data_IF_544168176700
#
_entry.id   IF_544168176700
#
_cell.length_a   1.000
_cell.length_b   1.000
_cell.length_c   1.000
_cell.angle_alpha   90.00
_cell.angle_beta   90.00
_cell.angle_gamma   90.00
#
_symmetry.space_group_name_H-M   'P 1'
#
loop_
_entity.id
_entity.type
_entity.pdbx_description
1 polymer ?
#
# COMPACT_ATOMS: atom_id res chain seq x y z
N UNK A 1 -39.04 -8.31 0.80
CA UNK A 1 -39.27 -6.67 0.42
C UNK A 1 -38.40 -6.44 -0.54
N UNK A 2 -37.92 -6.33 -1.81
CA UNK A 2 -36.83 -5.13 -2.60
C UNK A 2 -37.25 -3.78 -2.77
N UNK A 3 -36.19 -2.96 -2.43
CA UNK A 3 -36.56 -1.66 -2.68
C UNK A 3 -35.91 -1.35 -4.51
N UNK A 4 -36.77 -1.05 -5.07
CA UNK A 4 -36.25 -0.63 -6.49
C UNK A 4 -35.71 0.91 -6.80
N UNK A 5 -34.59 1.42 -7.17
CA UNK A 5 -35.03 2.81 -7.37
C UNK A 5 -33.98 2.63 -9.03
N UNK A 6 -34.80 3.99 -9.88
CA UNK A 6 -34.40 4.23 -11.31
C UNK A 6 -33.38 5.43 -11.22
N UNK A 7 -32.71 5.64 -10.00
CA UNK A 7 -31.86 6.44 -9.76
C UNK A 7 -29.95 6.63 -10.54
N UNK A 8 -30.26 5.18 -10.96
CA UNK A 8 -28.86 5.10 -12.17
C UNK A 8 -29.14 4.10 -13.01
N UNK A 9 -30.88 4.41 -13.58
CA UNK A 9 -31.21 3.46 -14.87
C UNK A 9 -30.54 4.00 -16.10
N UNK A 10 -29.79 3.22 -16.66
CA UNK A 10 -28.81 2.94 -17.81
C UNK A 10 -27.77 2.71 -17.88
N UNK A 11 -27.63 3.45 -16.43
CA UNK A 11 -25.68 3.38 -16.34
C UNK A 11 -25.49 2.03 -15.47
N UNK A 12 -24.19 0.93 -15.68
CA UNK A 12 -23.55 0.63 -14.92
C UNK A 12 -23.24 0.77 -13.64
N UNK A 13 -23.12 0.13 -12.35
CA UNK A 13 -22.94 0.52 -11.16
C UNK A 13 -21.33 -0.18 -11.39
N UNK A 14 -20.52 1.19 -10.68
CA UNK A 14 -18.79 1.11 -10.59
C UNK A 14 -18.55 1.06 -8.96
N UNK A 15 -19.22 1.56 -8.35
CA UNK A 15 -18.68 1.32 -7.43
C UNK A 15 -19.84 1.26 -6.04
N UNK A 16 -19.59 0.89 -4.80
CA UNK A 16 -20.34 0.52 -3.37
C UNK A 16 -19.08 0.23 -2.67
N UNK A 17 -19.96 1.63 -1.38
CA UNK A 17 -19.64 1.54 -0.50
C UNK A 17 -20.59 1.54 1.08
N UNK A 18 -19.87 1.09 2.02
CA UNK A 18 -20.96 0.76 3.04
C UNK A 18 -20.40 1.97 4.34
N UNK A 19 -21.91 2.52 4.82
CA UNK A 19 -21.52 3.30 6.45
C UNK A 19 -22.29 2.38 7.25
N UNK A 20 -21.60 1.70 7.52
CA UNK A 20 -21.60 0.34 8.90
C UNK A 20 -22.32 1.19 9.87
N UNK A 21 -21.96 2.44 10.13
CA UNK A 21 -22.43 3.10 11.77
C UNK A 21 -23.77 3.32 11.42
N UNK A 22 -24.29 4.12 9.99
CA UNK A 22 -25.55 4.39 10.64
C UNK A 22 -26.63 3.43 9.08
N UNK A 23 -26.00 2.78 8.95
CA UNK A 23 -26.33 1.44 7.64
C UNK A 23 -26.87 1.87 6.59
N UNK A 24 -26.18 2.66 6.05
CA UNK A 24 -26.37 3.63 4.44
C UNK A 24 -25.25 2.59 3.59
N UNK A 25 -25.56 2.64 2.46
CA UNK A 25 -24.77 2.28 0.98
C UNK A 25 -24.53 3.54 0.55
N UNK A 26 -23.44 3.98 -0.14
CA UNK A 26 -22.94 4.48 -0.90
C UNK A 26 -22.88 4.05 -2.47
N UNK A 27 -23.62 4.48 -4.01
CA UNK A 27 -23.53 3.84 -4.69
C UNK A 27 -22.92 4.74 -6.09
N UNK A 28 -22.07 4.69 -6.79
CA UNK A 28 -21.23 5.16 -8.17
C UNK A 28 -21.60 4.44 -9.39
N UNK A 29 -21.70 5.15 -10.21
CA UNK A 29 -21.84 4.62 -11.91
C UNK A 29 -20.74 5.20 -12.63
N UNK A 30 -21.04 4.85 -13.80
CA UNK A 30 -20.40 5.10 -15.10
C UNK A 30 -20.77 6.38 -15.37
N UNK A 31 -22.07 7.07 -15.16
CA UNK A 31 -21.84 8.13 -15.10
C UNK A 31 -21.59 9.14 -14.39
N UNK A 32 -20.95 8.79 -13.30
CA UNK A 32 -20.49 9.65 -12.53
C UNK A 32 -21.22 9.93 -10.88
N UNK A 33 -22.82 9.39 -11.42
CA UNK A 33 -23.67 9.90 -10.49
C UNK A 33 -22.95 9.39 -8.79
N UNK A 34 -23.39 9.69 -7.97
CA UNK A 34 -23.05 9.22 -6.76
C UNK A 34 -24.32 9.55 -5.54
N UNK A 35 -25.08 8.45 -5.71
CA UNK A 35 -26.18 8.76 -4.16
C UNK A 35 -25.79 7.78 -3.32
N UNK A 36 -26.70 8.08 -2.10
CA UNK A 36 -26.77 6.17 -1.25
C UNK A 36 -28.41 6.19 -0.65
N UNK A 37 -28.65 5.05 -0.06
CA UNK A 37 -29.61 4.67 0.38
C UNK A 37 -29.65 4.24 2.17
N UNK A 38 -30.49 4.69 2.30
CA UNK A 38 -30.26 3.57 3.98
C UNK A 38 -30.93 2.15 4.04
N UNK A 39 -30.10 1.49 4.33
CA UNK A 39 -30.32 -0.07 4.90
C UNK A 39 -31.73 0.46 6.16
N UNK A 40 -32.76 -0.35 5.72
CA UNK A 40 -33.65 0.12 6.91
C UNK A 40 -33.34 -0.16 8.04
N UNK A 41 -33.76 0.95 8.92
CA UNK A 41 -33.55 0.82 10.63
C UNK A 41 -35.08 0.08 11.46
N UNK A 42 -34.92 -1.21 11.63
CA UNK A 42 -35.73 -1.77 12.87
C UNK A 42 -35.60 -1.26 14.03
N UNK A 43 -36.33 -0.34 14.74
CA UNK A 43 -36.13 -0.33 16.01
C UNK A 43 -36.78 -1.65 16.29
N UNK A 44 -35.74 -2.55 17.38
CA UNK A 44 -36.00 -3.22 17.89
C UNK A 44 -36.64 -3.10 18.71
N UNK A 45 -38.37 -3.44 18.93
CA UNK A 45 -39.08 -3.39 20.35
C UNK A 45 -40.37 -2.89 19.93
N UNK A 46 -40.88 -3.06 18.97
CA UNK A 46 -42.47 -3.44 18.37
C UNK A 46 -42.58 -4.10 17.28
N UNK A 47 -42.85 -5.71 17.76
CA UNK A 47 -43.45 -6.39 16.70
C UNK A 47 -45.22 -5.75 15.72
N UNK A 48 -44.50 -5.26 14.85
CA UNK A 48 -45.62 -4.78 13.56
C UNK A 48 -45.33 -3.82 12.99
N UNK A 49 -43.75 -2.82 13.42
CA UNK A 49 -43.56 -1.76 13.34
C UNK A 49 -42.60 -2.03 11.28
N UNK A 50 -43.43 -1.25 10.18
CA UNK A 50 -43.47 -1.64 8.95
C UNK A 50 -42.01 -1.00 8.70
N UNK A 51 -40.96 -2.31 8.06
CA UNK A 51 -39.82 -1.28 7.47
C UNK A 51 -40.30 -0.23 6.56
N UNK A 52 -39.16 0.81 7.14
CA UNK A 52 -39.58 2.48 6.24
C UNK A 52 -38.26 2.26 5.55
N UNK A 53 -38.29 2.08 4.21
CA UNK A 53 -37.63 2.00 3.00
C UNK A 53 -37.30 3.62 2.78
N UNK A 54 -36.19 4.80 2.96
CA UNK A 54 -35.84 5.97 2.86
C UNK A 54 -35.55 6.02 1.39
N UNK A 55 -36.12 7.03 0.58
CA UNK A 55 -36.05 7.46 -0.76
C UNK A 55 -34.45 7.66 -1.20
N UNK A 56 -33.56 6.96 -1.93
CA UNK A 56 -32.71 7.69 -2.25
C UNK A 56 -32.27 9.09 -2.76
N UNK A 57 -30.91 9.40 -2.14
CA UNK A 57 -30.46 10.58 -1.80
C UNK A 57 -29.18 10.70 -3.33
N UNK A 58 -29.43 11.56 -3.86
CA UNK A 58 -28.16 11.40 -4.35
C UNK A 58 -27.32 12.84 -4.05
N UNK A 59 -25.92 12.44 -3.67
CA UNK A 59 -24.87 13.11 -3.01
C UNK A 59 -24.36 14.25 -3.67
N UNK A 60 -23.97 13.47 -5.20
CA UNK A 60 -23.44 14.73 -6.09
C UNK A 60 -23.14 13.71 -7.40
N UNK A 61 -22.54 14.43 -8.48
CA UNK A 61 -22.30 13.95 -10.02
C UNK A 61 -20.90 14.90 -9.89
N UNK A 62 -19.80 13.55 -10.29
CA UNK A 62 -18.86 13.80 -10.48
C UNK A 62 -18.53 13.86 -11.85
N UNK A 63 -17.02 14.55 -12.86
CA UNK A 63 -17.14 14.31 -13.66
C UNK A 63 -16.60 13.11 -14.81
N UNK A 64 -16.71 12.04 -14.54
CA UNK A 64 -16.35 10.78 -14.93
C UNK A 64 -16.52 9.82 -14.34
N UNK A 65 -16.73 8.80 -14.95
CA UNK A 65 -16.87 7.35 -14.21
C UNK A 65 -16.20 6.97 -13.06
N UNK A 66 -16.94 6.62 -11.92
CA UNK A 66 -16.55 6.53 -10.14
C UNK A 66 -15.65 4.97 -10.89
N UNK A 67 -14.56 5.28 -9.71
CA UNK A 67 -13.72 4.14 -10.31
C UNK A 67 -13.76 3.27 -8.43
N UNK A 68 -13.73 3.91 -7.63
CA UNK A 68 -13.92 3.65 -6.16
C UNK A 68 -14.55 4.66 -5.38
N UNK A 69 -15.55 4.00 -4.14
CA UNK A 69 -15.77 4.89 -2.91
C UNK A 69 -14.91 4.49 -1.90
N UNK A 70 -14.87 5.27 -1.00
CA UNK A 70 -14.62 4.96 0.49
C UNK A 70 -15.23 5.64 1.10
N UNK A 71 -15.98 5.68 2.91
CA UNK A 71 -16.54 6.27 3.69
C UNK A 71 -15.53 6.21 5.38
N UNK A 72 -15.70 7.00 5.65
CA UNK A 72 -15.06 7.07 7.11
C UNK A 72 -15.00 8.78 8.03
N UNK A 73 -15.69 8.18 9.14
CA UNK A 73 -15.72 9.32 9.99
C UNK A 73 -16.49 10.50 9.83
N UNK A 74 -17.47 9.98 8.55
CA UNK A 74 -18.51 10.97 8.55
C UNK A 74 -18.47 11.62 6.82
N UNK A 75 -17.45 11.25 6.39
CA UNK A 75 -16.86 12.24 4.97
C UNK A 75 -16.81 10.42 3.90
N UNK A 76 -17.26 11.14 2.78
CA UNK A 76 -17.25 9.93 1.51
C UNK A 76 -15.89 10.92 0.38
N UNK A 77 -15.06 9.33 0.21
CA UNK A 77 -14.12 9.90 -0.87
C UNK A 77 -14.49 9.46 -2.14
N UNK A 78 -15.05 10.38 -3.08
CA UNK A 78 -15.54 9.66 -4.56
C UNK A 78 -13.70 9.56 -5.62
N UNK A 79 -13.59 8.35 -5.64
CA UNK A 79 -12.29 8.42 -7.15
C UNK A 79 -12.95 8.05 -8.43
N UNK A 80 -12.67 8.88 -9.70
CA UNK A 80 -13.04 9.03 -10.88
C UNK A 80 -11.84 8.75 -11.74
N UNK A 81 -12.52 8.60 -13.46
CA UNK A 81 -11.30 8.17 -13.59
C UNK A 81 -10.10 9.80 -13.92
N UNK A 82 -10.61 10.69 -13.61
CA UNK A 82 -10.28 12.33 -13.79
C UNK A 82 -9.63 12.76 -12.54
N UNK A 83 -10.55 12.61 -11.49
CA UNK A 83 -10.27 13.36 -10.34
C UNK A 83 -10.64 12.56 -9.44
N UNK A 84 -9.77 12.75 -7.96
CA UNK A 84 -10.22 12.13 -6.64
C UNK A 84 -11.28 13.64 -5.79
N UNK A 85 -12.15 13.10 -5.05
CA UNK A 85 -13.06 13.99 -4.29
C UNK A 85 -13.07 13.88 -3.10
N UNK A 86 -13.12 14.65 -1.87
CA UNK A 86 -13.40 13.87 -0.62
C UNK A 86 -14.77 15.34 -0.12
N UNK A 87 -15.89 14.35 0.25
CA UNK A 87 -17.22 14.88 0.58
C UNK A 87 -17.28 14.99 2.54
N UNK A 88 -17.25 16.05 2.54
CA UNK A 88 -17.94 16.00 4.25
C UNK A 88 -19.18 15.96 4.22
N UNK A 89 -19.92 14.59 4.58
CA UNK A 89 -21.72 14.32 4.72
C UNK A 89 -22.07 15.30 5.37
N UNK A 90 -21.91 15.07 6.36
CA UNK A 90 -22.59 15.99 7.79
C UNK A 90 -22.66 17.39 7.29
N UNK A 91 -21.52 18.21 6.66
CA UNK A 91 -21.61 19.76 7.01
C UNK A 91 -21.82 20.21 4.55
N UNK A 92 -22.10 18.63 4.06
CA UNK A 92 -22.61 18.95 2.70
C UNK A 92 -21.54 19.65 1.59
N UNK A 93 -19.90 19.65 2.62
CA UNK A 93 -19.16 20.47 1.44
C UNK A 93 -17.86 19.36 0.91
N UNK A 94 -17.47 20.01 -0.72
CA UNK A 94 -17.23 19.01 -1.43
C UNK A 94 -15.43 19.92 -1.94
N UNK A 95 -14.62 18.69 -1.75
CA UNK A 95 -13.47 19.40 -2.41
C UNK A 95 -13.11 18.57 -3.15
N UNK A 96 -12.26 19.26 -4.18
CA UNK A 96 -11.37 18.46 -4.55
C UNK A 96 -9.78 18.17 -4.32
N UNK A 97 -9.66 16.83 -5.15
CA UNK A 97 -8.23 16.12 -3.94
C UNK A 97 -6.75 17.06 -5.20
N UNK A 98 -6.22 18.04 -4.48
CA UNK A 98 -5.22 18.30 -5.55
C UNK A 98 -5.63 19.47 -6.97
N UNK A 99 -4.49 19.58 -7.52
CA UNK A 99 -5.20 20.66 -8.66
C UNK A 99 -4.78 19.84 -10.15
N UNK A 100 -3.90 19.02 -9.90
CA UNK A 100 -3.52 18.34 -11.08
C UNK A 100 -4.81 17.06 -11.37
N UNK A 101 -5.32 16.56 -12.49
CA UNK A 101 -6.16 15.71 -13.51
C UNK A 101 -5.48 14.60 -13.60
N UNK A 102 -5.83 13.46 -13.97
CA UNK A 102 -5.41 11.84 -14.08
C UNK A 102 -6.10 11.63 -15.37
N UNK A 103 -6.03 10.61 -15.83
CA UNK A 103 -6.47 10.24 -16.92
C UNK A 103 -6.56 8.35 -16.84
N UNK A 104 -7.37 8.12 -16.45
CA UNK A 104 -7.42 6.15 -15.95
C UNK A 104 -8.02 5.85 -15.05
N UNK A 105 -8.16 4.32 -14.44
CA UNK A 105 -8.24 3.96 -13.58
C UNK A 105 -7.49 4.28 -12.50
N UNK A 106 -7.74 5.00 -11.30
CA UNK A 106 -6.96 5.10 -10.25
C UNK A 106 -7.61 5.26 -8.67
N UNK A 107 -7.09 4.27 -7.63
CA UNK A 107 -8.31 4.01 -6.60
C UNK A 107 -7.99 5.59 -5.09
N UNK A 108 -8.57 4.85 -4.69
CA UNK A 108 -7.70 6.22 -3.15
C UNK A 108 -8.54 5.80 -2.15
N UNK A 109 -8.11 5.50 -0.98
CA UNK A 109 -8.51 5.08 0.38
C UNK A 109 -8.24 6.11 1.56
N UNK A 110 -8.43 6.12 2.87
CA UNK A 110 -8.58 6.95 3.72
C UNK A 110 -7.33 6.16 4.54
N UNK A 111 -6.49 6.55 5.70
CA UNK A 111 -5.63 6.24 6.60
C UNK A 111 -6.86 6.15 7.60
N UNK A 112 -7.02 4.55 8.13
CA UNK A 112 -7.93 4.53 9.27
C UNK A 112 -6.83 5.25 10.92
N UNK A 113 -7.07 6.20 11.32
CA UNK A 113 -6.45 6.74 12.57
C UNK A 113 -6.78 6.26 14.12
N UNK A 114 -7.62 5.15 14.22
CA UNK A 114 -8.48 4.56 15.07
C UNK A 114 -7.54 3.22 15.80
N UNK A 115 -6.44 3.08 15.13
CA UNK A 115 -4.93 1.92 15.67
C UNK A 115 -4.34 2.21 16.44
N UNK A 116 -4.52 3.13 17.77
CA UNK A 116 -3.11 2.95 18.51
C UNK A 116 -2.38 3.43 18.35
N UNK A 117 -0.93 3.10 17.75
CA UNK A 117 0.16 3.31 17.23
C UNK A 117 0.63 5.41 16.32
N UNK A 118 -0.72 5.46 16.25
CA UNK A 118 -0.75 6.76 15.63
C UNK A 118 -1.71 7.90 16.24
N UNK A 119 -1.82 8.08 17.16
CA UNK A 119 -2.55 8.99 18.44
C UNK A 119 -1.93 10.60 18.23
N UNK A 120 -2.66 11.39 17.01
CA UNK A 120 -2.27 12.92 16.76
C UNK A 120 -1.89 12.80 15.66
N UNK A 121 -1.73 11.97 14.50
CA UNK A 121 -1.45 12.37 13.11
C UNK A 121 -2.50 12.91 12.94
N UNK A 122 -2.41 14.06 11.47
CA UNK A 122 -3.53 14.29 10.97
C UNK A 122 -4.16 13.39 10.46
N UNK A 123 -5.59 13.54 9.87
CA UNK A 123 -6.53 12.23 9.04
C UNK A 123 -5.73 12.69 7.59
N UNK A 124 -5.83 11.91 7.07
CA UNK A 124 -4.97 11.58 5.73
C UNK A 124 -5.60 10.54 4.85
N UNK A 125 -5.29 10.70 3.64
CA UNK A 125 -5.92 10.22 2.27
C UNK A 125 -4.97 9.96 1.32
N UNK A 126 -4.65 8.28 0.78
CA UNK A 126 -3.99 8.18 -0.12
C UNK A 126 -4.61 8.22 -1.51
N UNK A 127 -3.84 8.78 -2.50
CA UNK A 127 -4.69 8.56 -3.74
C UNK A 127 -3.88 8.25 -4.91
N UNK A 128 -4.34 7.87 -5.96
CA UNK A 128 -3.29 7.13 -7.11
C UNK A 128 -3.24 7.70 -7.88
N UNK A 129 -1.98 8.08 -8.41
CA UNK A 129 -1.93 8.91 -9.71
C UNK A 129 -0.74 8.04 -10.63
N UNK A 130 -0.95 8.60 -12.35
CA UNK A 130 -0.04 8.16 -13.06
C UNK A 130 1.30 7.93 -12.55
N UNK A 131 1.76 6.82 -13.13
CA UNK A 131 3.51 6.65 -13.33
C UNK A 131 3.84 5.80 -12.05
N UNK A 132 3.08 5.10 -11.26
CA UNK A 132 3.31 4.66 -9.77
C UNK A 132 3.16 5.22 -9.03
N UNK A 133 2.58 6.26 -8.72
CA UNK A 133 2.14 7.18 -7.77
C UNK A 133 1.57 7.27 -6.74
N UNK A 134 1.50 7.83 -5.75
CA UNK A 134 0.81 8.12 -4.49
C UNK A 134 0.46 9.15 -4.35
N UNK A 135 -0.55 10.19 -3.87
CA UNK A 135 -0.23 11.46 -3.74
C UNK A 135 -0.81 11.14 -1.62
N UNK A 136 -0.10 11.36 -0.82
CA UNK A 136 -0.60 11.58 0.75
C UNK A 136 -1.27 13.53 0.38
N UNK A 137 -3.01 13.31 0.82
CA UNK A 137 -3.69 14.18 1.10
C UNK A 137 -4.18 14.43 2.24
N UNK A 138 -4.29 15.97 3.23
CA UNK A 138 -4.99 16.32 4.43
C UNK A 138 -6.46 16.20 4.05
N UNK A 139 -7.50 16.55 5.19
CA UNK A 139 -8.91 16.56 4.58
C UNK A 139 -9.45 17.94 4.14
N UNK A 140 -8.42 18.64 3.86
CA UNK A 140 -8.85 20.01 2.79
C UNK A 140 -8.88 19.32 1.70
N UNK A 141 -8.05 18.72 1.12
CA UNK A 141 -8.06 18.15 0.00
C UNK A 141 -6.10 18.40 -0.74
N UNK A 142 -5.49 18.93 0.24
CA UNK A 142 -4.01 19.47 -0.21
C UNK A 142 -3.32 18.62 -0.17
N UNK A 143 -2.18 18.38 -1.15
CA UNK A 143 -1.34 17.20 -1.10
C UNK A 143 -0.45 17.67 -0.36
N UNK A 144 0.25 17.08 0.37
CA UNK A 144 1.18 16.97 1.37
C UNK A 144 2.75 16.51 0.86
N UNK A 145 2.29 14.99 -0.07
CA UNK A 145 3.29 14.27 -0.64
C UNK A 145 2.84 13.37 -1.71
N UNK A 146 4.13 13.29 -2.00
CA UNK A 146 4.14 12.54 -3.57
C UNK A 146 4.93 11.45 -3.51
N UNK A 147 4.12 9.86 -3.52
CA UNK A 147 5.75 8.87 -3.19
C UNK A 147 5.18 8.40 -4.56
N UNK A 148 6.93 7.96 -4.91
CA UNK A 148 6.67 7.51 -6.42
C UNK A 148 7.27 6.21 -6.13
N UNK A 149 6.76 5.27 -6.90
CA UNK A 149 6.90 3.71 -6.94
C UNK A 149 7.29 3.06 -7.91
N UNK A 150 7.42 3.70 -9.14
CA UNK A 150 7.86 3.09 -10.12
C UNK A 150 9.74 2.42 -10.73
N UNK A 151 10.49 3.14 -9.99
CA UNK A 151 11.78 2.34 -9.54
C UNK A 151 11.94 1.42 -8.59
N UNK A 152 10.80 2.06 -7.15
CA UNK A 152 10.99 1.05 -6.37
C UNK A 152 10.33 -0.26 -6.41
N UNK A 153 9.26 -0.31 -8.05
CA UNK A 153 8.85 -1.84 -8.38
C UNK A 153 10.08 -2.29 -9.38
N UNK A 154 11.17 -2.44 -9.27
CA UNK A 154 12.08 -3.05 -10.17
C UNK A 154 13.09 -3.89 -9.65
N UNK A 155 12.10 -3.94 -8.46
CA UNK A 155 12.42 -5.41 -7.19
C UNK A 155 11.60 -6.78 -8.03
N UNK A 156 12.84 -7.76 -7.72
CA UNK A 156 11.94 -9.22 -8.28
C UNK A 156 10.50 -9.32 -7.56
N UNK A 157 9.37 -10.09 -8.25
CA UNK A 157 8.70 -10.84 -6.79
C UNK A 157 8.93 -11.94 -6.07
N UNK A 158 8.55 -11.34 -5.07
CA UNK A 158 8.46 -12.52 -3.70
C UNK A 158 7.42 -13.67 -4.16
N UNK A 159 7.71 -14.60 -3.91
CA UNK A 159 7.07 -16.31 -4.02
C UNK A 159 5.77 -16.53 -3.03
N UNK A 160 5.49 -16.78 -3.87
CA UNK A 160 3.67 -16.59 -2.37
C UNK A 160 4.19 -18.35 -2.14
N UNK A 161 3.85 -18.29 -0.54
CA UNK A 161 4.45 -19.67 -0.36
C UNK A 161 3.22 -20.52 0.22
N UNK A 162 3.01 -21.41 -0.70
CA UNK A 162 1.78 -22.27 -0.18
C UNK A 162 1.85 -24.12 0.04
N UNK A 163 1.61 -24.57 0.55
CA UNK A 163 1.76 -25.81 0.36
C UNK A 163 1.79 -27.11 -0.44
N UNK A 164 1.61 -26.69 -1.57
CA UNK A 164 1.06 -27.45 -2.98
C UNK A 164 2.59 -27.15 -3.63
N UNK A 165 3.14 -26.40 -4.00
CA UNK A 165 4.45 -25.78 -4.77
C UNK A 165 5.19 -25.03 -3.80
N UNK A 166 6.77 -25.69 -4.12
CA UNK A 166 7.81 -25.18 -3.67
C UNK A 166 8.24 -23.92 -4.26
N UNK A 167 8.42 -22.97 -3.52
CA UNK A 167 8.54 -21.38 -3.71
C UNK A 167 9.96 -21.30 -4.56
N UNK A 168 9.49 -20.67 -5.77
CA UNK A 168 11.02 -20.44 -6.53
C UNK A 168 11.18 -19.20 -6.31
N UNK A 169 12.24 -18.44 -5.54
CA UNK A 169 12.66 -16.99 -5.69
C UNK A 169 13.84 -16.75 -7.44
N UNK A 170 13.16 -16.03 -7.69
CA UNK A 170 14.25 -15.40 -8.97
C UNK A 170 14.83 -14.33 -8.23
N UNK A 171 15.76 -13.90 -8.46
CA UNK A 171 16.45 -12.98 -7.79
C UNK A 171 16.69 -11.87 -8.83
N UNK A 172 16.87 -12.51 -10.14
CA UNK A 172 16.66 -11.58 -11.53
C UNK A 172 16.19 -10.04 -11.11
N UNK A 173 16.78 -9.27 -11.38
CA UNK A 173 16.51 -7.87 -11.34
C UNK A 173 15.39 -7.63 -12.31
N UNK A 174 13.90 -6.89 -11.98
CA UNK A 174 13.21 -6.52 -12.99
C UNK A 174 13.64 -5.21 -13.56
N UNK A 175 12.85 -4.88 -14.76
CA UNK A 175 12.54 -3.24 -14.46
C UNK A 175 11.87 -2.62 -14.22
N UNK A 176 11.98 -1.43 -14.03
CA UNK A 176 11.21 -0.10 -13.75
C UNK A 176 9.75 -0.41 -14.41
N UNK A 177 8.79 0.10 -13.15
CA UNK A 177 7.64 -1.02 -13.82
C UNK A 177 6.39 0.54 -13.56
N UNK A 178 5.60 0.75 -14.38
CA UNK A 178 4.65 1.80 -14.56
C UNK A 178 3.41 1.19 -14.62
N UNK A 179 2.93 1.21 -13.50
CA UNK A 179 1.80 0.11 -13.66
C UNK A 179 0.59 1.53 -12.91
N UNK A 180 -0.54 1.25 -13.00
CA UNK A 180 -2.08 1.69 -12.72
C UNK A 180 -2.64 0.91 -11.19
N UNK A 181 -2.45 1.81 -10.54
CA UNK A 181 -2.91 1.72 -9.12
C UNK A 181 -4.58 1.72 -8.75
N UNK A 182 -5.35 0.65 -9.62
CA UNK A 182 -7.06 1.00 -10.05
C UNK A 182 -7.84 1.06 -8.96
N UNK A 183 -7.07 0.60 -7.84
CA UNK A 183 -8.15 0.52 -6.62
C UNK A 183 -6.89 0.60 -5.44
N UNK A 184 -6.84 1.22 -4.41
CA UNK A 184 -6.45 1.02 -3.13
C UNK A 184 -6.98 1.03 -2.18
N UNK A 185 -6.29 -0.39 -1.31
CA UNK A 185 -7.54 -0.18 0.01
C UNK A 185 -5.89 -0.55 1.20
N UNK A 186 -6.99 -0.25 2.26
CA UNK A 186 -6.15 -0.23 3.45
C UNK A 186 -5.41 -1.57 4.13
N UNK A 187 -4.06 -1.91 4.48
CA UNK A 187 -4.13 -3.68 5.03
C UNK A 187 -3.30 -3.40 6.12
N UNK A 188 -3.48 -4.40 7.26
CA UNK A 188 -3.51 -4.11 8.62
C UNK A 188 -3.39 -3.04 8.87
N UNK A 189 -1.93 -2.13 9.56
CA UNK A 189 -2.14 -1.08 10.71
C UNK A 189 -1.11 0.07 9.89
N UNK A 190 -0.57 -0.34 8.62
CA UNK A 190 0.37 0.67 8.23
C UNK A 190 0.69 0.62 6.61
N UNK A 191 -0.11 -0.92 5.94
CA UNK A 191 0.04 -1.04 4.36
C UNK A 191 -1.00 -0.76 3.49
N UNK A 192 -0.46 -0.36 2.55
CA UNK A 192 -1.36 0.03 1.00
C UNK A 192 -1.94 -1.45 0.59
N UNK A 193 -2.57 -1.84 -0.05
CA UNK A 193 -2.39 -2.94 -0.53
C UNK A 193 -3.06 -2.15 -2.18
N UNK A 194 -2.59 -2.94 -3.53
CA UNK A 194 -3.00 -2.61 -5.13
C UNK A 194 -2.93 -3.67 -5.57
N UNK A 195 -3.40 -4.13 -7.03
CA UNK A 195 -3.25 -4.96 -7.59
C UNK A 195 -3.49 -5.05 -9.43
N UNK A 196 -3.30 -6.03 -9.95
CA UNK A 196 -2.55 -6.06 -11.45
C UNK A 196 -3.94 -7.28 -11.66
N UNK A 197 -4.37 -7.46 -12.89
CA UNK A 197 -4.86 -9.01 -13.16
C UNK A 197 -4.05 -10.25 -13.08
N UNK A 198 -2.66 -9.61 -12.58
CA UNK A 198 -1.47 -10.72 -12.59
C UNK A 198 -0.56 -10.64 -11.55
N UNK A 199 -0.72 -9.28 -10.52
CA UNK A 199 0.02 -9.31 -9.38
C UNK A 199 -0.18 -8.52 -8.12
N UNK A 200 0.05 -8.95 -7.11
CA UNK A 200 -0.80 -8.23 -5.43
C UNK A 200 0.47 -7.39 -5.33
N UNK A 201 0.28 -6.00 -4.54
CA UNK A 201 1.48 -5.06 -4.77
C UNK A 201 1.30 -4.64 -3.32
N UNK A 202 1.96 -4.43 -2.68
CA UNK A 202 2.16 -3.84 -0.97
C UNK A 202 3.26 -2.83 -0.69
N UNK A 203 2.85 -1.60 -0.06
CA UNK A 203 3.45 -0.77 0.03
C UNK A 203 3.13 -0.07 1.90
N UNK A 204 4.38 0.37 2.08
CA UNK A 204 4.22 0.86 3.35
C UNK A 204 4.62 2.59 3.16
N UNK A 205 3.22 3.05 2.95
CA UNK A 205 3.61 4.04 2.48
C UNK A 205 4.42 5.84 3.41
N UNK A 206 4.46 5.56 4.93
CA UNK A 206 4.75 6.06 5.68
C UNK A 206 6.40 5.65 5.56
N UNK A 207 7.08 4.93 5.45
CA UNK A 207 8.44 4.88 5.22
C UNK A 207 8.72 5.24 3.68
N UNK A 208 8.03 5.58 3.14
CA UNK A 208 8.49 5.78 1.46
C UNK A 208 8.82 4.26 0.79
N UNK A 209 8.38 3.09 1.67
CA UNK A 209 9.05 1.64 1.15
C UNK A 209 8.20 1.30 0.23
N UNK A 210 8.52 0.58 -0.58
CA UNK A 210 7.62 -0.57 -1.36
C UNK A 210 7.92 -1.93 -0.40
N UNK A 211 6.74 -2.68 -0.14
CA UNK A 211 7.00 -4.07 0.94
C UNK A 211 7.59 -5.21 0.26
N UNK A 212 6.32 -5.05 -0.88
CA UNK A 212 6.83 -6.36 -2.02
C UNK A 212 5.70 -6.25 -2.85
N UNK A 213 6.22 -7.32 -3.80
CA UNK A 213 4.77 -7.45 -4.79
C UNK A 213 4.88 -9.10 -4.76
N UNK A 214 4.30 -9.79 -5.73
CA UNK A 214 3.85 -11.11 -5.37
C UNK A 214 3.06 -11.14 -7.02
N UNK A 215 3.49 -12.65 -7.58
CA UNK A 215 2.37 -12.65 -8.80
C UNK A 215 1.17 -13.97 -8.76
N UNK A 216 0.17 -13.23 -8.80
CA UNK A 216 -1.38 -13.75 -8.55
C UNK A 216 -2.08 -13.80 -9.75
N UNK A 217 -2.28 -14.41 -10.36
CA UNK A 217 -2.98 -14.65 -12.00
C UNK A 217 -4.56 -14.67 -11.86
N UNK A 218 -5.08 -14.07 -12.74
CA UNK A 218 -6.30 -13.74 -13.06
C UNK A 218 -7.52 -13.24 -11.60
N UNK A 219 -6.77 -12.08 -11.51
CA UNK A 219 -7.14 -11.17 -10.50
C UNK A 219 -8.66 -10.60 -10.97
N UNK A 220 -9.70 -10.06 -10.06
CA UNK A 220 -10.87 -9.44 -10.67
C UNK A 220 -11.13 -8.89 -9.24
N UNK A 221 -10.92 -8.85 -8.24
CA UNK A 221 -11.31 -8.15 -7.08
C UNK A 221 -11.00 -8.56 -5.89
N UNK A 222 -10.32 -7.81 -4.97
CA UNK A 222 -9.66 -8.00 -3.57
C UNK A 222 -10.75 -7.45 -2.98
N UNK A 223 -10.73 -8.35 -1.71
CA UNK A 223 -11.57 -7.75 -0.24
C UNK A 223 -10.31 -8.38 0.71
N UNK A 224 -9.95 -7.05 1.57
CA UNK A 224 -9.14 -6.98 2.49
C UNK A 224 -9.78 -6.97 4.09
N UNK A 225 -9.99 -8.28 5.10
CA UNK A 225 -10.12 -7.92 6.38
C UNK A 225 -8.72 -8.23 7.28
N UNK A 226 -9.01 -6.82 8.28
CA UNK A 226 -7.21 -7.09 9.19
C UNK A 226 -6.00 -7.70 8.40
N UNK A 227 -5.54 -8.84 8.41
CA UNK A 227 -3.94 -8.62 7.45
C UNK A 227 -4.32 -9.84 6.37
N UNK A 228 -5.70 -9.71 6.31
CA UNK A 228 -6.22 -11.50 5.16
C UNK A 228 -6.73 -10.30 4.00
N UNK A 229 -6.70 -11.05 2.91
CA UNK A 229 -6.81 -10.63 1.19
C UNK A 229 -7.26 -11.76 1.03
N UNK A 230 -9.01 -11.75 0.81
CA UNK A 230 -9.59 -12.52 -0.12
C UNK A 230 -9.65 -12.19 -1.81
N UNK A 231 -8.80 -12.76 -2.56
CA UNK A 231 -8.90 -12.80 -3.76
C UNK A 231 -9.88 -13.63 -4.97
N UNK A 232 -10.72 -12.37 -5.75
CA UNK A 232 -12.06 -13.36 -6.79
C UNK A 232 -11.11 -13.51 -7.56
N UNK A 233 -11.03 -14.46 -8.35
CA UNK A 233 -10.17 -14.74 -9.99
C UNK A 233 -11.79 -14.75 -10.84
N UNK A 234 -11.11 -14.73 -11.69
CA UNK A 234 -11.49 -14.56 -13.12
C UNK A 234 -12.34 -16.33 -13.49
N UNK A 235 -12.01 -17.38 -12.81
CA UNK A 235 -12.28 -18.52 -12.98
C UNK A 235 -13.65 -18.78 -12.38
N UNK A 236 -14.04 -17.83 -11.50
CA UNK A 236 -14.83 -17.94 -10.04
C UNK A 236 -14.26 -18.17 -8.44
N UNK A 237 -12.92 -18.96 -8.50
CA UNK A 237 -12.35 -19.10 -7.65
C UNK A 237 -11.97 -17.94 -6.86
N UNK A 238 -12.16 -18.54 -5.00
CA UNK A 238 -11.51 -17.76 -4.36
C UNK A 238 -10.20 -18.10 -3.72
N UNK A 239 -9.08 -17.17 -3.45
CA UNK A 239 -8.02 -17.62 -2.74
C UNK A 239 -7.71 -16.84 -1.73
N UNK A 240 -7.54 -17.11 -0.90
CA UNK A 240 -7.31 -17.01 1.31
C UNK A 240 -6.11 -16.72 0.91
N UNK A 241 -5.49 -15.23 1.31
CA UNK A 241 -3.96 -14.56 1.50
C UNK A 241 -3.86 -13.92 2.70
N UNK A 242 -3.12 -14.66 3.57
CA UNK A 242 -2.28 -13.69 4.36
C UNK A 242 -1.13 -13.37 4.60
N UNK A 243 -0.88 -11.61 4.82
CA UNK A 243 0.35 -11.17 5.28
C UNK A 243 0.83 -11.31 6.83
N UNK A 244 1.81 -12.21 6.72
CA UNK A 244 2.56 -12.47 8.03
C UNK A 244 3.73 -12.23 7.97
N UNK A 245 4.75 -12.31 8.91
CA UNK A 245 6.15 -12.36 8.82
C UNK A 245 6.94 -13.50 8.65
N UNK A 246 8.00 -13.44 7.70
CA UNK A 246 8.45 -14.52 7.45
C UNK A 246 9.17 -16.05 8.78
N UNK A 247 9.13 -15.06 9.72
CA UNK A 247 9.67 -16.04 11.02
C UNK A 247 8.00 -16.51 11.61
N UNK A 248 7.14 -15.85 11.34
CA UNK A 248 5.86 -16.15 11.64
C UNK A 248 5.52 -17.90 10.50
N UNK A 249 5.78 -17.74 9.27
CA UNK A 249 5.17 -18.48 8.39
C UNK A 249 5.81 -19.87 8.38
N UNK A 250 7.25 -19.88 9.13
CA UNK A 250 8.06 -21.08 9.56
C UNK A 250 7.35 -21.42 10.97
N UNK A 251 7.07 -20.91 11.88
CA UNK A 251 6.50 -21.22 12.91
C UNK A 251 5.15 -21.99 12.57
N UNK A 252 4.76 -21.19 11.72
CA UNK A 252 3.19 -22.10 11.16
C UNK A 252 3.50 -23.39 10.67
N UNK A 253 4.19 -23.88 9.51
CA UNK A 253 5.18 -24.59 8.91
C UNK A 253 5.46 -25.71 9.67
N UNK A 254 6.17 -25.62 10.97
CA UNK A 254 6.61 -26.32 11.60
C UNK A 254 5.34 -26.91 12.34
N UNK A 255 4.39 -26.12 13.00
CA UNK A 255 3.41 -26.60 13.55
C UNK A 255 2.27 -27.70 12.32
N UNK A 256 3.01 -27.75 11.07
CA UNK A 256 2.48 -28.51 10.37
C UNK A 256 3.08 -29.34 9.83
N UNK A 257 4.01 -30.05 10.62
CA UNK A 257 5.38 -30.85 9.93
C UNK A 257 5.46 -30.92 8.15
N UNK A 258 5.18 -29.33 7.90
CA UNK A 258 6.16 -29.13 6.66
C UNK A 258 7.26 -29.07 6.80
N UNK A 259 8.25 -29.91 6.87
CA UNK A 259 9.69 -29.94 7.54
C UNK A 259 10.27 -28.91 5.96
N UNK A 260 10.10 -29.89 4.51
CA UNK A 260 10.97 -29.30 3.70
C UNK A 260 10.77 -27.76 3.05
N UNK A 261 9.22 -27.43 3.18
CA UNK A 261 9.01 -25.84 3.05
C UNK A 261 9.41 -25.19 4.16
N UNK A 262 9.60 -25.35 5.46
CA UNK A 262 9.90 -24.44 6.56
C UNK A 262 11.18 -24.51 6.31
N UNK A 263 11.95 -25.39 5.93
CA UNK A 263 13.42 -25.35 5.34
C UNK A 263 13.92 -24.13 4.45
N UNK A 264 13.26 -24.30 3.20
CA UNK A 264 12.63 -23.49 2.26
C UNK A 264 12.84 -22.09 2.85
N UNK A 265 12.24 -21.40 3.48
CA UNK A 265 11.73 -20.57 3.87
C UNK A 265 12.67 -19.97 4.70
N UNK A 266 13.13 -20.71 5.45
CA UNK A 266 13.96 -20.44 6.55
C UNK A 266 15.57 -20.23 5.87
N UNK A 267 15.85 -21.49 4.69
CA UNK A 267 16.73 -20.38 3.79
C UNK A 267 17.40 -18.99 2.93
N UNK A 268 15.46 -19.21 2.62
CA UNK A 268 15.03 -17.61 1.60
C UNK A 268 15.21 -16.63 2.27
N UNK A 269 14.41 -16.89 3.62
CA UNK A 269 14.42 -15.63 4.40
C UNK A 269 15.87 -15.75 5.72
N UNK A 270 16.61 -15.91 5.44
CA UNK A 270 17.75 -16.16 6.82
C UNK A 270 18.08 -15.09 7.50
N UNK A 271 18.46 -13.43 6.66
CA UNK A 271 18.21 -12.71 7.60
C UNK A 271 17.64 -11.80 8.37
N UNK A 272 15.96 -12.32 8.28
CA UNK A 272 14.42 -12.40 9.19
C UNK A 272 14.90 -13.18 10.58
N UNK A 273 15.43 -14.18 9.54
CA UNK A 273 15.23 -15.95 11.01
C UNK A 273 16.61 -15.74 11.49
N UNK A 274 17.82 -15.33 11.48
CA UNK A 274 18.99 -14.91 12.66
C UNK A 274 18.76 -13.92 13.25
N UNK A 275 17.93 -13.24 13.04
CA UNK A 275 17.29 -11.87 14.23
C UNK A 275 17.07 -12.48 15.11
N UNK A 276 17.63 -11.99 16.49
CA UNK A 276 17.30 -12.32 17.65
C UNK A 276 15.39 -12.08 18.17
N UNK A 277 15.23 -10.93 17.29
CA UNK A 277 13.73 -10.78 17.68
C UNK A 277 12.71 -11.95 16.45
N UNK A 278 13.28 -13.00 16.28
CA UNK A 278 12.88 -14.15 15.61
C UNK A 278 12.71 -15.18 16.50
N UNK A 279 13.73 -15.08 17.35
CA UNK A 279 13.95 -16.18 18.70
C UNK A 279 12.46 -16.66 19.70
N UNK A 280 11.58 -15.26 19.39
CA UNK A 280 10.18 -15.22 20.02
C UNK A 280 9.27 -16.21 19.48
N UNK A 281 8.98 -16.04 17.90
CA UNK A 281 8.17 -17.12 17.49
C UNK A 281 9.00 -18.47 17.29
N UNK A 282 10.59 -18.60 16.60
CA UNK A 282 10.62 -19.86 16.78
C UNK A 282 12.19 -20.01 17.00
N UNK A 283 11.94 -20.40 18.77
CA UNK A 283 13.24 -21.16 19.65
C UNK A 283 14.19 -21.73 18.16
N UNK A 284 15.88 -21.90 19.03
CA UNK A 284 16.72 -22.56 18.65
C UNK A 284 16.57 -23.94 18.05
N UNK A 285 15.76 -24.13 19.59
CA UNK A 285 15.57 -25.75 19.62
C UNK A 285 14.51 -26.44 17.93
N UNK A 286 13.93 -25.42 17.77
CA UNK A 286 12.46 -25.86 16.75
C UNK A 286 13.25 -25.85 15.35
N UNK A 287 14.72 -24.96 15.45
CA UNK A 287 15.58 -24.85 13.88
C UNK A 287 15.93 -26.23 14.27
N UNK A 288 16.65 -26.76 15.46
CA UNK A 288 17.57 -27.89 15.09
C UNK A 288 16.74 -29.19 14.95
N UNK A 289 15.44 -29.10 15.61
CA UNK A 289 14.42 -30.51 15.65
C UNK A 289 13.45 -30.43 13.96
N UNK A 290 13.99 -29.02 13.15
CA UNK A 290 13.59 -28.79 11.86
C UNK A 290 14.79 -29.47 11.03
N UNK A 291 16.00 -28.87 10.93
CA UNK A 291 17.41 -30.08 10.81
C UNK A 291 17.11 -31.18 11.01
N UNK A 292 16.71 -31.53 11.93
CA UNK A 292 16.62 -33.19 12.22
C UNK A 292 15.69 -33.84 11.50
N UNK A 293 14.56 -33.08 11.12
CA UNK A 293 13.63 -33.77 10.75
C UNK A 293 13.77 -33.91 9.34
N UNK A 294 14.76 -33.19 8.45
CA UNK A 294 15.05 -33.45 7.13
C UNK A 294 15.77 -34.97 6.34
N UNK A 295 15.29 -35.42 5.68
CA UNK A 295 16.09 -36.43 5.41
C UNK A 295 17.55 -36.21 4.64
N UNK A 296 17.99 -37.22 5.49
CA UNK A 296 19.74 -37.29 4.70
C UNK A 296 19.92 -37.54 3.15
N UNK A 297 18.59 -38.24 2.58
CA UNK A 297 18.88 -38.76 1.53
C UNK A 297 18.52 -37.75 0.12
N UNK A 298 17.35 -37.23 0.69
CA UNK A 298 16.48 -36.38 -0.35
C UNK A 298 16.70 -34.30 -0.36
N UNK A 299 17.46 -34.37 1.16
CA UNK A 299 17.15 -32.80 1.17
C UNK A 299 18.97 -32.40 1.88
N UNK A 300 19.47 -33.23 1.42
CA UNK A 300 21.33 -33.10 1.59
C UNK A 300 21.70 -31.67 1.51
N UNK A 301 21.28 -30.65 0.11
CA UNK A 301 21.61 -29.48 -0.05
C UNK A 301 21.17 -28.41 0.77
N UNK A 302 19.34 -28.58 1.23
CA UNK A 302 18.55 -28.16 1.67
C UNK A 302 19.36 -27.96 3.35
N UNK A 303 19.67 -29.14 3.93
CA UNK A 303 20.04 -29.05 5.06
C UNK A 303 21.43 -28.47 5.28
N UNK A 304 22.23 -28.41 4.37
CA UNK A 304 23.44 -28.04 4.44
C UNK A 304 22.99 -26.40 4.56
N UNK A 305 22.16 -25.55 3.57
CA UNK A 305 21.81 -24.47 3.56
C UNK A 305 21.26 -23.90 4.71
N UNK A 306 20.51 -25.10 5.58
CA UNK A 306 19.86 -24.24 6.61
C UNK A 306 20.94 -24.63 7.89
N UNK A 307 21.62 -25.06 7.91
CA UNK A 307 23.19 -25.41 9.19
C UNK A 307 23.20 -23.89 8.85
N UNK A 308 23.68 -23.67 7.79
CA UNK A 308 24.76 -21.94 7.68
C UNK A 308 23.74 -21.13 7.82
N UNK A 309 22.65 -21.06 8.10
CA UNK A 309 21.68 -20.25 8.54
C UNK A 309 21.68 -20.47 10.11
N UNK A 310 21.76 -22.23 10.61
CA UNK A 310 21.66 -21.73 12.04
C UNK A 310 22.89 -21.00 12.82
N UNK A 311 24.08 -21.10 11.92
CA UNK A 311 26.04 -21.28 12.67
C UNK A 311 25.54 -19.25 12.53
N UNK A 312 24.42 -18.68 11.85
CA UNK A 312 24.56 -16.95 11.69
C UNK A 312 23.86 -16.41 12.98
N UNK A 313 23.11 -17.24 13.57
CA UNK A 313 21.45 -16.99 14.82
C UNK A 313 22.93 -16.03 15.49
N UNK A 314 22.41 -14.82 15.32
CA UNK A 314 22.41 -13.50 16.78
C UNK A 314 22.41 -14.12 18.20
N UNK A 315 23.45 -13.95 18.99
CA UNK A 315 23.66 -14.62 20.20
C UNK A 315 22.77 -14.00 21.57
N UNK A 316 21.82 -14.93 22.54
CA UNK A 316 21.05 -14.24 22.97
C UNK A 316 21.64 -13.55 24.25
N UNK A 317 20.58 -12.01 24.25
CA UNK A 317 21.59 -11.11 25.41
C UNK A 317 22.79 -10.40 24.59
N UNK A 318 22.11 -9.80 23.52
CA UNK A 318 22.57 -8.05 23.60
C UNK A 318 21.75 -7.20 23.75
N UNK A 319 21.08 -7.45 24.61
CA UNK A 319 19.97 -6.06 25.48
C UNK A 319 20.78 -4.75 25.74
N UNK A 320 20.56 -3.79 24.91
CA UNK A 320 20.67 -2.66 26.19
C UNK A 320 22.58 -1.77 25.92
N UNK A 321 22.87 -1.45 24.68
CA UNK A 321 23.22 -0.26 24.18
C UNK A 321 22.64 0.82 23.84
N UNK A 322 21.78 1.72 24.79
CA UNK A 322 20.98 2.76 24.78
C UNK A 322 22.30 3.59 24.59
N UNK A 323 22.85 3.65 23.16
CA UNK A 323 23.60 5.02 22.83
C UNK A 323 22.36 6.24 23.08
N UNK A 324 22.97 6.86 24.24
CA UNK A 324 22.34 7.92 24.54
C UNK A 324 23.08 9.20 23.42
N UNK A 325 22.82 9.56 22.16
CA UNK A 325 22.88 10.19 21.78
C UNK A 325 22.43 11.42 21.39
N UNK A 326 23.60 12.46 22.74
CA UNK A 326 23.10 13.69 22.91
C UNK A 326 22.15 13.99 22.48
N UNK A 327 20.56 14.90 22.78
CA UNK A 327 20.49 15.94 21.75
C UNK A 327 21.08 16.95 22.06
N UNK A 328 21.96 17.52 20.55
CA UNK A 328 22.41 18.94 20.62
C UNK A 328 21.36 19.14 19.61
N UNK A 329 20.54 20.33 20.48
CA UNK A 329 20.25 21.26 19.67
C UNK A 329 20.27 21.76 18.80
N UNK A 330 19.98 21.12 16.99
CA UNK A 330 20.58 22.26 16.39
C UNK A 330 19.84 21.40 14.70
N UNK A 331 18.84 22.03 13.96
CA UNK A 331 18.26 21.51 12.85
C UNK A 331 19.36 20.84 11.93
N UNK A 332 18.51 18.98 11.92
CA UNK A 332 19.36 18.11 11.41
C UNK A 332 18.54 17.93 10.37
N UNK A 333 18.28 18.22 9.22
CA UNK A 333 18.26 17.37 7.63
C UNK A 333 18.03 15.88 8.01
N UNK A 334 16.93 14.81 7.81
CA UNK A 334 17.03 13.47 8.01
C UNK A 334 17.22 13.37 6.28
N UNK A 335 18.39 13.59 5.77
CA UNK A 335 18.97 12.66 4.60
C UNK A 335 18.78 11.22 4.79
N UNK A 336 17.72 10.71 4.30
CA UNK A 336 17.67 8.85 4.19
C UNK A 336 18.35 8.52 2.95
N UNK A 337 19.42 7.69 2.73
CA UNK A 337 19.99 7.15 1.71
C UNK A 337 19.01 6.30 0.81
N UNK A 338 17.80 6.49 0.34
CA UNK A 338 16.92 5.82 -0.46
C UNK A 338 16.67 7.26 -0.93
N UNK A 339 16.82 6.39 -2.21
CA UNK A 339 16.90 7.86 -3.48
C UNK A 339 15.51 8.08 -4.10
N UNK A 340 14.51 8.08 -3.11
CA UNK A 340 13.21 8.78 -2.95
C UNK A 340 13.33 10.30 -2.98
N UNK A 341 13.40 11.46 -3.68
CA UNK A 341 13.26 12.96 -3.36
C UNK A 341 11.43 12.65 -3.00
N UNK A 342 11.02 13.17 -1.70
CA UNK A 342 9.67 13.85 -1.26
C UNK A 342 9.62 14.95 -2.02
N UNK A 343 8.82 15.24 -2.99
CA UNK A 343 8.41 16.41 -3.72
C UNK A 343 7.23 17.13 -2.46
N UNK A 344 8.01 18.49 -1.71
CA UNK A 344 6.53 18.59 -0.78
C UNK A 344 6.55 20.29 -1.29
N UNK A 345 5.13 19.93 -2.22
CA UNK A 345 4.49 21.20 -2.48
C UNK A 345 4.56 22.56 -1.77
N UNK A 346 5.91 23.54 -1.83
CA UNK A 346 5.40 24.67 -1.19
C UNK A 346 4.57 25.41 -1.87
N UNK A 347 3.21 26.26 -1.36
CA UNK A 347 2.86 27.69 -1.73
C UNK A 347 3.44 28.45 -0.63
N UNK A 348 3.87 29.77 -1.08
CA UNK A 348 4.51 30.88 -0.94
C UNK A 348 4.11 31.34 0.17
N UNK A 349 4.74 31.36 1.76
CA UNK A 349 4.93 32.44 2.67
C UNK A 349 5.51 33.41 2.53
N UNK A 350 4.34 34.62 2.30
CA UNK A 350 5.28 35.91 2.32
C UNK A 350 5.80 36.31 3.95
N UNK A 351 6.92 36.93 3.63
CA UNK A 351 7.82 37.10 5.05
C UNK A 351 7.31 38.85 5.18
N UNK A 352 6.15 38.97 6.34
CA UNK A 352 6.17 40.14 6.19
C UNK A 352 7.80 40.89 7.71
N UNK A 353 7.99 42.47 6.71
CA UNK A 353 9.15 42.74 7.63
C UNK A 353 9.02 44.15 7.16
N UNK A 354 8.28 45.44 7.56
CA UNK A 354 8.18 46.27 7.44
C UNK A 354 10.04 46.90 7.67
N UNK A 355 10.45 48.02 6.83
CA UNK A 355 11.40 49.53 7.23
C UNK A 355 11.86 49.97 5.60
N UNK A 356 10.56 51.17 5.50
CA UNK A 356 11.42 52.10 4.76
C UNK A 356 12.72 52.52 4.10
N UNK A 357 12.83 52.31 3.30
CA UNK A 357 13.35 53.64 2.12
C UNK A 357 12.90 53.96 0.70
N UNK A 358 12.01 54.71 -0.24
CA UNK A 358 12.36 55.73 -1.06
C UNK A 358 13.20 55.36 -2.00
N UNK A 359 12.85 55.44 -3.22
CA UNK A 359 13.39 55.83 -4.77
C UNK A 359 13.51 55.27 -5.99
N UNK A 360 12.06 55.84 -7.02
CA UNK A 360 11.93 55.77 -8.21
C UNK A 360 12.65 54.73 -9.39
N UNK A 361 11.43 54.66 -10.33
CA UNK A 361 11.79 54.44 -11.79
C UNK A 361 12.09 52.59 -11.95
N UNK A 362 11.70 51.75 -13.23
CA UNK A 362 10.96 52.46 -14.32
C UNK A 362 11.07 51.17 -15.33
N UNK A 363 10.06 51.09 -15.95
CA UNK A 363 10.21 50.41 -17.60
C UNK A 363 10.31 48.87 -17.46
N UNK A 364 9.42 47.68 -17.95
CA UNK A 364 9.61 46.58 -19.01
C UNK A 364 11.20 46.49 -19.45
N UNK A 365 11.18 45.09 -19.28
CA UNK A 365 11.79 44.22 -20.91
C UNK A 365 11.46 42.84 -20.66
N UNK A 366 10.84 42.41 -21.61
CA UNK A 366 10.05 41.24 -22.13
C UNK A 366 11.84 41.27 -23.17
N UNK A 367 12.30 39.67 -23.54
CA UNK A 367 13.14 39.40 -24.28
C UNK A 367 14.60 39.72 -23.84
N UNK A 368 14.61 38.13 -23.90
CA UNK A 368 15.95 37.76 -23.88
C UNK A 368 15.79 35.95 -23.72
N UNK A 369 15.79 35.71 -25.14
CA UNK A 369 16.70 34.76 -25.95
C UNK A 369 15.78 33.37 -25.95
N UNK A 370 14.83 32.56 -26.51
CA UNK A 370 15.09 31.34 -26.91
C UNK A 370 16.59 31.29 -27.69
N UNK A 371 17.16 30.23 -27.67
CA UNK A 371 18.06 29.09 -29.15
C UNK A 371 17.99 27.89 -28.61
N UNK A 372 17.42 27.06 -28.85
CA UNK A 372 18.35 25.49 -29.27
C UNK A 372 18.33 24.66 -28.12
N UNK A 373 18.63 23.50 -28.59
CA UNK A 373 18.13 22.26 -29.50
C UNK A 373 18.07 21.00 -28.86
N UNK A 374 17.18 20.20 -29.01
CA UNK A 374 17.27 18.49 -28.69
C UNK A 374 18.22 17.85 -29.41
N UNK A 375 19.17 17.29 -28.80
CA UNK A 375 20.67 16.81 -29.33
C UNK A 375 20.14 15.20 -28.56
N UNK A 376 19.36 14.15 -29.86
CA UNK A 376 19.53 12.54 -29.31
C UNK A 376 20.75 12.01 -29.81
N UNK A 377 21.35 11.34 -28.54
CA UNK A 377 22.75 10.92 -29.52
C UNK A 377 22.82 9.65 -28.20
N UNK A 378 23.01 8.13 -29.41
CA UNK A 378 23.25 7.12 -28.80
C UNK A 378 24.99 6.86 -28.05
N UNK A 379 24.28 5.54 -27.04
CA UNK A 379 25.76 4.80 -26.97
C UNK A 379 27.28 5.00 -27.25
N UNK A 380 27.91 5.41 -25.83
CA UNK A 380 29.34 4.33 -26.31
C UNK A 380 29.87 4.30 -24.45
N UNK A 381 30.32 3.07 -24.24
CA UNK A 381 30.69 2.76 -22.79
C UNK A 381 32.41 3.18 -22.70
N UNK A 382 32.34 3.86 -21.58
CA UNK A 382 34.09 3.32 -20.90
C UNK A 382 33.36 3.03 -18.81
N UNK A 383 34.89 2.06 -18.49
CA UNK A 383 34.63 1.68 -17.61
C UNK A 383 35.20 3.03 -16.15
N UNK A 384 35.14 2.25 -15.51
CA UNK A 384 35.70 3.16 -14.06
C UNK A 384 35.24 3.34 -12.63
N UNK A 385 35.14 2.15 -11.84
CA UNK A 385 35.25 2.11 -10.65
C UNK A 385 34.37 2.49 -9.59
N UNK A 386 33.42 1.34 -9.06
CA UNK A 386 33.51 1.12 -7.30
C UNK A 386 32.92 2.50 -6.07
N UNK A 387 31.51 2.67 -5.96
CA UNK A 387 31.78 2.78 -4.93
C UNK A 387 30.16 1.42 -4.73
N UNK A 388 30.06 0.36 -3.75
CA UNK A 388 29.16 -0.08 -4.25
C UNK A 388 28.18 0.02 -2.71
N UNK A 389 27.23 0.85 -3.64
CA UNK A 389 26.22 1.19 -3.13
C UNK A 389 25.22 -0.25 -2.31
N UNK A 390 24.97 -0.01 -1.18
CA UNK A 390 24.33 -1.54 -0.82
C UNK A 390 23.06 -1.74 -1.60
N UNK A 391 23.05 -2.83 -2.52
CA UNK A 391 21.95 -3.46 -3.19
C UNK A 391 20.39 -3.08 -2.81
N UNK A 392 19.76 -2.74 -3.52
CA UNK A 392 17.85 -2.70 -2.88
C UNK A 392 17.44 -4.33 -2.45
N UNK A 393 18.01 -4.52 -3.08
CA UNK A 393 18.15 -6.15 -2.69
C UNK A 393 18.06 -6.46 -1.34
N UNK A 394 18.76 -5.69 -0.87
CA UNK A 394 19.24 -6.39 0.95
C UNK A 394 18.05 -5.54 1.63
N UNK A 395 17.68 -4.86 0.97
CA UNK A 395 16.29 -3.98 2.15
C UNK A 395 15.33 -4.93 1.89
N UNK A 396 15.14 -5.30 0.98
CA UNK A 396 13.70 -5.91 0.81
C UNK A 396 13.84 -7.28 1.50
N UNK A 397 15.16 -8.27 2.60
CA UNK A 397 15.39 -8.63 3.40
C UNK A 397 15.18 -8.41 4.92
N UNK A 398 14.48 -7.41 4.96
CA UNK A 398 14.61 -6.80 6.00
C UNK A 398 13.57 -6.53 6.71
N UNK A 399 12.18 -6.19 5.78
CA UNK A 399 10.64 -6.26 5.74
C UNK A 399 9.89 -7.66 5.12
N UNK A 400 10.62 -8.45 5.55
CA UNK A 400 10.06 -9.90 5.36
C UNK A 400 8.70 -10.22 6.01
N UNK A 401 7.39 -9.87 5.27
CA UNK A 401 5.86 -10.13 4.89
C UNK A 401 6.09 -11.31 4.24
N UNK A 402 5.17 -12.52 4.45
CA UNK A 402 5.14 -13.68 3.68
C UNK A 402 3.63 -13.41 3.13
N UNK A 403 3.43 -13.45 2.02
CA UNK A 403 2.03 -13.98 1.80
C UNK A 403 1.94 -15.64 1.88
N UNK A 404 0.74 -15.93 2.73
CA UNK A 404 1.02 -17.58 3.14
C UNK A 404 -0.53 -17.74 2.41
N UNK A 405 -0.50 -18.91 1.48
CA UNK A 405 -1.92 -19.46 1.30
C UNK A 405 -2.70 -20.21 2.21
N UNK A 406 -4.04 -19.48 2.78
CA UNK A 406 -4.25 -20.41 4.03
C UNK A 406 -5.26 -21.54 3.67
N UNK A 407 -5.69 -21.04 2.32
CA UNK A 407 -6.44 -22.38 1.94
C UNK A 407 -7.16 -21.71 0.49
N UNK A 408 -7.71 -22.70 -0.34
CA UNK A 408 -8.98 -22.54 -1.28
C UNK A 408 -10.20 -22.87 -0.09
N UNK A 409 -10.83 -21.67 -0.52
CA UNK A 409 -12.59 -21.60 -0.23
C UNK A 409 -13.16 -22.29 -1.45
N UNK A 410 -13.91 -23.46 -1.26
CA UNK A 410 -14.46 -24.09 -2.51
C UNK A 410 -16.45 -23.06 -2.56
#
# INVERSE_FOLDING_TARGET
MYCVSCEHRGQAITALCWDTSTLRVFVGDSGGKVSFLRAGSSKLGKVGSAFVIFPIQTVTTVDSRVVQLGFQDGRLMVSSLKRCYLCDTEREKFWRVGNKERDGEYGACFFPQNRGLLVGQPPLLYCARPGSRIWEVNFNGEVLSTHQFKQLLACPPLPLITYRNEPHYNSDQKNSQSIAFPKLLYLGDQNLVTWTDSAVYIFTPQSGQVLFWTEVKDIVDIAVYRNELFCLHGSGQLSHLSLISAERCVERLLRRESWPLAAVVCCMFQHTITSSRARKSIPIDRLEHLRSQLSSSTHMELSSQLEEVLTKLEPPDSASSSRRSSISSHESFNILDCGIYRVISRRGSQSDEETSSLINQSMSEEERLKEFSFVQEEDQGDHGKSSVNMCTCCYFLYVCRVICLENHIK
#
